data_IF_680582108707
#
_entry.id   IF_680582108707
#
_cell.length_a   1.000
_cell.length_b   1.000
_cell.length_c   1.000
_cell.angle_alpha   90.00
_cell.angle_beta   90.00
_cell.angle_gamma   90.00
#
_symmetry.space_group_name_H-M   'P 1'
#
loop_
_entity.id
_entity.type
_entity.pdbx_description
1 polymer ?
#
# COMPACT_ATOMS: atom_id res chain seq x y z
N UNK A 1 -60.37 4.55 11.56
CA UNK A 1 -60.21 3.22 10.22
C UNK A 1 -60.01 2.38 10.38
N UNK A 2 -60.96 1.50 10.35
CA UNK A 2 -60.77 -0.04 9.94
C UNK A 2 -60.68 -0.75 9.03
N UNK A 3 -59.38 -0.56 8.44
CA UNK A 3 -59.05 -0.74 6.86
C UNK A 3 -58.76 -2.58 7.15
N UNK A 4 -59.29 -3.51 7.17
CA UNK A 4 -59.37 -5.00 7.89
C UNK A 4 -60.44 -5.70 7.56
N UNK A 5 -60.13 -5.70 6.66
CA UNK A 5 -61.34 -6.75 5.64
C UNK A 5 -61.71 -8.27 6.60
N UNK A 6 -60.66 -8.72 7.13
CA UNK A 6 -60.88 -10.22 7.95
C UNK A 6 -59.21 -10.12 8.79
N UNK A 7 -59.62 -10.54 10.25
CA UNK A 7 -58.50 -10.45 10.74
C UNK A 7 -57.29 -11.23 10.53
N UNK A 8 -57.68 -12.90 10.16
CA UNK A 8 -57.31 -14.03 9.69
C UNK A 8 -56.70 -13.80 8.77
N UNK A 9 -56.93 -13.42 7.43
CA UNK A 9 -55.76 -12.72 6.69
C UNK A 9 -54.58 -12.40 6.77
N UNK A 10 -54.77 -11.50 7.76
CA UNK A 10 -53.68 -10.83 8.39
C UNK A 10 -52.57 -11.67 9.08
N UNK A 11 -53.18 -12.45 10.39
CA UNK A 11 -52.38 -13.62 10.91
C UNK A 11 -51.73 -15.14 9.79
N UNK A 12 -52.29 -14.86 9.03
CA UNK A 12 -52.15 -16.11 7.46
C UNK A 12 -50.61 -15.02 7.33
N UNK A 13 -51.01 -13.85 6.80
CA UNK A 13 -49.52 -12.88 6.62
C UNK A 13 -48.60 -12.88 7.01
N UNK A 14 -48.53 -12.50 8.33
CA UNK A 14 -47.47 -12.16 9.72
C UNK A 14 -46.95 -13.51 9.54
N UNK A 15 -47.64 -15.12 9.55
CA UNK A 15 -47.42 -16.14 9.89
C UNK A 15 -46.16 -16.41 8.41
N UNK A 16 -46.93 -16.44 7.32
CA UNK A 16 -46.05 -16.66 6.08
C UNK A 16 -44.88 -15.84 5.57
N UNK A 17 -44.43 -14.58 6.36
CA UNK A 17 -43.74 -13.70 5.96
C UNK A 17 -42.46 -13.85 7.24
N UNK A 18 -43.27 -14.19 8.49
CA UNK A 18 -41.84 -14.51 9.61
C UNK A 18 -41.13 -15.62 9.24
N UNK A 19 -41.97 -16.44 8.75
CA UNK A 19 -41.28 -17.83 8.07
C UNK A 19 -40.46 -17.91 7.20
N UNK A 20 -40.86 -17.17 6.42
CA UNK A 20 -39.91 -16.96 5.10
C UNK A 20 -38.86 -16.63 5.04
N UNK A 21 -39.03 -15.26 5.78
CA UNK A 21 -37.79 -14.06 6.42
C UNK A 21 -36.76 -15.17 7.23
N UNK A 22 -37.00 -15.87 8.10
CA UNK A 22 -36.28 -16.82 8.63
C UNK A 22 -35.60 -18.05 8.29
N UNK A 23 -36.45 -18.65 7.47
CA UNK A 23 -35.77 -19.58 6.70
C UNK A 23 -34.31 -19.30 5.33
N UNK A 24 -35.34 -17.77 4.95
CA UNK A 24 -33.81 -17.18 3.84
C UNK A 24 -32.84 -16.71 4.78
N UNK A 25 -32.52 -16.14 6.14
CA UNK A 25 -31.66 -15.77 6.65
C UNK A 25 -30.97 -17.33 7.40
N UNK A 26 -31.57 -17.97 7.54
CA UNK A 26 -31.13 -19.25 8.20
C UNK A 26 -29.87 -20.03 7.09
N UNK A 27 -30.01 -19.82 5.85
CA UNK A 27 -29.97 -20.39 4.25
C UNK A 27 -29.07 -19.63 4.38
N UNK A 28 -28.92 -18.10 3.86
CA UNK A 28 -28.39 -17.18 3.64
C UNK A 28 -26.66 -16.94 4.61
N UNK A 29 -26.72 -17.34 6.03
CA UNK A 29 -26.02 -16.99 7.29
C UNK A 29 -25.13 -18.70 6.86
N UNK A 30 -25.80 -19.58 6.85
CA UNK A 30 -24.76 -20.64 6.51
C UNK A 30 -24.44 -21.00 5.26
N UNK A 31 -24.36 -19.79 4.22
CA UNK A 31 -23.54 -19.86 2.62
C UNK A 31 -22.19 -19.10 3.30
N UNK A 32 -22.63 -17.92 3.89
CA UNK A 32 -21.83 -16.94 4.13
C UNK A 32 -20.87 -17.56 4.98
N UNK A 33 -20.83 -18.59 5.95
CA UNK A 33 -20.12 -19.00 6.89
C UNK A 33 -19.47 -19.99 6.31
N UNK A 34 -19.75 -21.36 5.25
CA UNK A 34 -19.46 -21.98 4.79
C UNK A 34 -18.32 -21.38 3.72
N UNK A 35 -18.11 -19.96 3.03
CA UNK A 35 -17.36 -19.73 2.40
C UNK A 35 -15.99 -18.87 3.24
N UNK A 36 -16.85 -18.47 4.47
CA UNK A 36 -15.48 -17.85 5.46
C UNK A 36 -14.83 -18.80 5.91
N UNK A 37 -14.98 -20.07 5.88
CA UNK A 37 -14.78 -21.07 6.64
C UNK A 37 -13.44 -21.94 5.27
N UNK A 38 -13.72 -21.54 4.17
CA UNK A 38 -12.68 -21.29 3.20
C UNK A 38 -11.49 -20.55 2.79
N UNK A 39 -12.26 -19.82 3.27
CA UNK A 39 -10.65 -18.48 3.35
C UNK A 39 -9.43 -18.90 4.27
N UNK A 40 -9.95 -19.52 5.49
CA UNK A 40 -8.85 -20.11 6.29
C UNK A 40 -8.58 -19.20 7.40
N UNK A 41 -9.42 -17.99 7.63
CA UNK A 41 -9.08 -17.01 8.21
C UNK A 41 -8.91 -16.98 9.49
N UNK A 42 -9.84 -17.65 9.98
CA UNK A 42 -10.14 -18.37 11.97
C UNK A 42 -9.23 -19.23 11.60
N UNK A 43 -8.72 -20.19 11.20
CA UNK A 43 -7.97 -21.70 11.16
C UNK A 43 -8.93 -22.61 12.03
N UNK A 44 -8.74 -22.95 13.35
CA UNK A 44 -9.54 -24.17 14.04
C UNK A 44 -10.60 -23.94 14.26
N UNK A 45 -11.15 -22.55 14.92
CA UNK A 45 -12.90 -21.99 15.02
C UNK A 45 -13.62 -22.61 13.86
N UNK A 46 -13.68 -22.20 12.62
CA UNK A 46 -14.34 -22.40 11.67
C UNK A 46 -13.96 -23.41 10.47
N UNK A 47 -12.83 -24.58 11.45
CA UNK A 47 -12.60 -25.83 10.44
C UNK A 47 -14.12 -26.74 10.72
N UNK A 48 -14.49 -27.09 11.46
CA UNK A 48 -16.41 -27.33 11.02
C UNK A 48 -17.32 -27.25 10.32
N UNK A 49 -17.71 -26.07 10.15
CA UNK A 49 -18.18 -24.86 9.12
C UNK A 49 -17.77 -25.88 7.79
N UNK A 50 -16.33 -25.60 7.15
CA UNK A 50 -16.28 -26.39 5.73
C UNK A 50 -16.66 -27.59 5.80
N UNK A 51 -16.99 -28.35 6.24
CA UNK A 51 -17.53 -29.57 5.82
C UNK A 51 -18.79 -29.32 4.84
N UNK A 52 -18.54 -30.23 3.87
CA UNK A 52 -19.21 -29.81 2.56
C UNK A 52 -20.06 -31.72 2.49
N UNK A 53 -21.42 -32.00 2.60
CA UNK A 53 -21.75 -33.17 2.09
C UNK A 53 -22.52 -33.32 0.86
N UNK A 54 -22.36 -34.14 0.21
CA UNK A 54 -22.75 -34.44 -1.49
C UNK A 54 -21.87 -33.05 -2.07
N UNK A 55 -23.09 -33.13 -3.21
CA UNK A 55 -23.17 -32.12 -4.13
C UNK A 55 -22.85 -30.50 -3.44
N UNK A 56 -21.78 -30.11 -2.79
CA UNK A 56 -21.31 -28.86 -2.17
C UNK A 56 -22.80 -28.52 -1.13
N UNK A 57 -23.43 -28.99 -0.63
CA UNK A 57 -24.34 -29.04 0.37
C UNK A 57 -23.66 -28.66 1.65
N UNK A 58 -23.70 -27.60 2.53
CA UNK A 58 -23.10 -27.16 3.87
C UNK A 58 -24.07 -27.55 4.76
N UNK A 59 -24.26 -28.84 5.26
CA UNK A 59 -25.31 -29.24 6.06
C UNK A 59 -24.50 -28.80 7.85
N UNK A 60 -23.27 -28.66 7.37
CA UNK A 60 -22.61 -29.09 8.91
C UNK A 60 -22.47 -27.32 9.40
N UNK A 61 -22.35 -26.93 8.12
CA UNK A 61 -22.77 -24.41 8.22
C UNK A 61 -23.98 -24.41 8.80
N UNK A 62 -25.03 -25.22 8.11
CA UNK A 62 -26.72 -25.37 8.65
C UNK A 62 -26.65 -25.51 9.82
N UNK A 63 -26.43 -26.43 10.47
CA UNK A 63 -26.53 -27.04 12.11
C UNK A 63 -25.33 -26.35 12.69
N UNK A 64 -24.54 -25.22 12.63
CA UNK A 64 -24.24 -24.43 13.19
C UNK A 64 -24.86 -23.10 13.68
N UNK A 65 -25.54 -22.81 12.63
CA UNK A 65 -26.10 -21.01 12.77
C UNK A 65 -27.16 -22.09 13.06
N UNK A 66 -28.21 -22.78 13.00
CA UNK A 66 -28.90 -23.08 14.04
C UNK A 66 -28.59 -22.75 15.61
N UNK A 67 -27.53 -23.49 15.53
CA UNK A 67 -27.51 -23.38 17.01
C UNK A 67 -26.84 -22.58 17.98
N UNK A 68 -26.19 -21.47 17.02
CA UNK A 68 -25.81 -20.00 17.57
C UNK A 68 -27.71 -19.45 17.56
N UNK A 69 -28.57 -19.79 16.58
CA UNK A 69 -29.87 -19.08 16.75
C UNK A 69 -30.56 -19.16 17.97
N UNK A 70 -30.67 -20.53 18.32
CA UNK A 70 -30.82 -21.28 19.49
C UNK A 70 -30.25 -20.68 21.21
N UNK A 71 -28.85 -20.33 20.80
CA UNK A 71 -28.13 -19.67 21.96
C UNK A 71 -28.97 -18.07 22.24
N UNK A 72 -29.21 -17.74 21.29
CA UNK A 72 -29.77 -15.89 21.19
C UNK A 72 -31.11 -16.28 21.44
N UNK A 73 -32.18 -17.23 21.02
CA UNK A 73 -32.90 -16.91 21.93
C UNK A 73 -33.45 -17.34 23.42
N UNK A 74 -32.16 -18.23 23.58
CA UNK A 74 -32.29 -18.62 25.03
C UNK A 74 -32.35 -17.41 25.93
N UNK A 75 -31.55 -15.91 25.61
CA UNK A 75 -32.10 -14.87 26.09
C UNK A 75 -33.48 -14.51 27.02
N UNK A 76 -34.15 -14.92 26.12
CA UNK A 76 -35.92 -15.23 26.79
C UNK A 76 -36.44 -13.47 26.45
N UNK A 77 -35.56 -12.49 25.85
CA UNK A 77 -35.91 -10.80 26.18
C UNK A 77 -36.18 -10.85 24.74
N UNK A 78 -37.45 -10.83 23.78
CA UNK A 78 -37.38 -10.13 22.27
C UNK A 78 -37.01 -9.34 21.96
N UNK A 79 -37.44 -7.64 23.05
CA UNK A 79 -37.19 -6.60 22.73
C UNK A 79 -35.21 -6.35 22.51
N UNK A 80 -34.56 -7.29 23.63
CA UNK A 80 -33.04 -7.19 23.51
C UNK A 80 -32.50 -7.28 22.29
N UNK A 81 -33.33 -8.85 21.83
CA UNK A 81 -32.64 -9.58 21.03
C UNK A 81 -33.06 -8.48 19.53
N UNK A 82 -33.94 -7.91 19.47
CA UNK A 82 -34.38 -6.91 18.36
C UNK A 82 -33.14 -6.36 18.43
N UNK A 83 -32.82 -5.68 19.22
CA UNK A 83 -32.27 -4.41 19.64
C UNK A 83 -30.46 -5.02 18.99
N UNK A 84 -30.19 -5.83 19.31
CA UNK A 84 -28.62 -6.59 19.19
C UNK A 84 -28.92 -7.12 17.96
N UNK A 85 -29.58 -7.66 17.20
CA UNK A 85 -29.59 -7.40 15.58
C UNK A 85 -29.50 -6.31 14.97
N UNK A 86 -30.46 -5.53 15.55
CA UNK A 86 -30.33 -4.16 14.34
C UNK A 86 -28.73 -3.30 14.76
N UNK A 87 -28.11 -3.28 16.10
CA UNK A 87 -27.04 -3.22 16.04
C UNK A 87 -25.95 -4.06 14.93
N UNK A 88 -25.94 -5.08 15.02
CA UNK A 88 -25.32 -6.33 14.13
C UNK A 88 -25.14 -5.56 12.20
N UNK A 89 -26.46 -5.41 12.27
CA UNK A 89 -26.74 -4.97 10.83
C UNK A 89 -26.39 -3.45 10.66
N UNK A 90 -26.49 -2.40 11.47
CA UNK A 90 -25.83 -1.19 11.15
C UNK A 90 -24.22 -1.39 11.32
N UNK A 91 -23.52 -2.09 12.37
CA UNK A 91 -22.21 -2.52 12.23
C UNK A 91 -21.91 -3.13 10.80
N UNK A 92 -22.27 -3.83 10.32
CA UNK A 92 -22.08 -4.83 8.95
C UNK A 92 -21.55 -3.40 7.58
N UNK A 93 -22.79 -2.34 7.79
CA UNK A 93 -23.05 -1.46 6.92
C UNK A 93 -22.09 -0.31 7.14
N UNK A 94 -21.78 -0.28 8.33
CA UNK A 94 -20.58 1.05 9.17
C UNK A 94 -19.05 0.14 8.25
N UNK A 95 -19.42 -0.98 8.26
CA UNK A 95 -17.61 -1.70 8.19
C UNK A 95 -18.08 -1.60 6.62
N UNK A 96 -18.83 -2.14 5.80
CA UNK A 96 -18.82 -1.36 4.48
C UNK A 96 -18.60 -0.27 4.04
N UNK A 97 -19.23 0.58 4.22
CA UNK A 97 -19.12 2.08 4.07
C UNK A 97 -17.28 2.71 4.26
N UNK A 98 -16.65 2.14 5.70
CA UNK A 98 -15.38 2.42 6.23
C UNK A 98 -14.58 1.79 5.39
N UNK A 99 -14.69 0.62 4.72
CA UNK A 99 -13.92 -0.51 3.96
C UNK A 99 -13.62 0.36 2.62
N UNK A 100 -15.12 1.12 1.98
CA UNK A 100 -15.18 1.71 0.78
C UNK A 100 -14.50 3.04 0.74
N UNK A 101 -14.68 3.83 1.72
CA UNK A 101 -14.03 5.11 2.26
C UNK A 101 -12.42 4.93 2.04
N UNK A 102 -11.75 3.78 2.72
CA UNK A 102 -10.39 3.75 2.97
C UNK A 102 -9.57 3.29 2.21
N UNK A 103 -10.50 2.54 1.06
CA UNK A 103 -10.38 2.02 -0.15
C UNK A 103 -9.60 3.19 -1.52
N UNK A 104 -11.02 4.06 -1.43
CA UNK A 104 -10.93 5.21 -1.79
C UNK A 104 -9.55 6.17 -1.38
N UNK A 105 -9.83 6.64 -0.19
CA UNK A 105 -8.68 7.55 0.51
C UNK A 105 -7.17 7.05 -0.10
N UNK A 106 -7.08 5.35 -0.18
CA UNK A 106 -5.75 4.94 -0.40
C UNK A 106 -5.03 5.00 -1.52
N UNK A 107 -6.63 5.52 -2.25
CA UNK A 107 -6.05 5.16 -4.13
C UNK A 107 -5.45 4.22 -4.24
N UNK A 108 -6.06 2.55 -3.59
CA UNK A 108 -5.82 1.26 -3.96
C UNK A 108 -5.74 1.13 -5.24
N UNK A 109 -5.00 0.25 -5.82
CA UNK A 109 -4.78 0.33 -7.59
C UNK A 109 -5.99 -0.77 -7.97
N UNK A 110 -6.57 -1.67 -7.16
CA UNK A 110 -7.28 -2.67 -7.52
C UNK A 110 -8.53 -2.05 -7.17
N UNK A 111 -8.96 -0.79 -6.88
CA UNK A 111 -10.08 -0.66 -6.28
C UNK A 111 -10.85 0.32 -7.47
N UNK A 112 -11.48 0.12 -8.76
CA UNK A 112 -12.08 0.71 -9.53
C UNK A 112 -13.73 0.76 -9.55
N UNK A 113 -14.32 1.92 -9.02
CA UNK A 113 -15.60 1.93 -8.49
C UNK A 113 -16.06 2.34 -10.02
N UNK A 114 -16.89 1.66 -10.95
CA UNK A 114 -17.46 1.95 -12.13
C UNK A 114 -18.98 3.01 -12.21
N UNK A 115 -19.71 2.77 -10.88
CA UNK A 115 -21.14 3.22 -10.66
C UNK A 115 -20.58 4.66 -10.28
N UNK A 116 -21.22 5.40 -11.20
CA UNK A 116 -21.97 6.74 -11.29
C UNK A 116 -21.98 7.50 -10.23
N UNK A 117 -22.49 6.99 -8.83
CA UNK A 117 -22.85 7.72 -8.14
C UNK A 117 -21.86 7.59 -6.68
N UNK A 118 -21.23 6.75 -6.87
CA UNK A 118 -19.80 6.68 -6.21
C UNK A 118 -19.21 7.66 -6.02
N UNK A 119 -18.89 8.01 -4.70
CA UNK A 119 -17.87 8.94 -4.04
C UNK A 119 -17.62 8.84 -2.91
N UNK A 120 -16.32 9.34 -2.19
CA UNK A 120 -15.99 9.26 -1.01
C UNK A 120 -17.11 10.19 -0.04
N UNK A 121 -17.17 11.04 -0.40
CA UNK A 121 -18.54 11.38 1.01
C UNK A 121 -19.79 10.73 0.90
N UNK A 122 -20.31 10.03 -0.28
CA UNK A 122 -21.53 9.44 -0.30
C UNK A 122 -20.94 8.38 0.63
N UNK A 123 -20.04 7.53 1.00
CA UNK A 123 -19.73 6.44 1.99
C UNK A 123 -19.40 7.40 3.20
N UNK A 124 -18.85 8.53 3.36
CA UNK A 124 -18.32 9.10 4.63
C UNK A 124 -19.75 9.38 5.02
N UNK A 125 -21.05 9.84 4.57
CA UNK A 125 -22.24 10.29 5.01
C UNK A 125 -22.28 8.55 5.47
N UNK A 126 -22.58 7.71 4.49
CA UNK A 126 -23.02 6.61 5.04
C UNK A 126 -22.82 5.98 6.94
N UNK A 127 -21.29 6.29 6.39
CA UNK A 127 -20.29 5.87 8.46
C UNK A 127 -20.94 6.89 9.14
N UNK A 128 -21.31 8.55 8.93
CA UNK A 128 -21.89 9.20 10.36
C UNK A 128 -23.40 8.45 10.32
N UNK A 129 -23.97 8.37 9.48
CA UNK A 129 -25.38 7.97 9.63
C UNK A 129 -25.69 6.71 10.08
N UNK A 130 -24.46 5.69 10.03
CA UNK A 130 -25.01 4.28 10.50
C UNK A 130 -24.39 4.41 12.19
N UNK A 131 -22.66 5.30 12.69
CA UNK A 131 -22.83 5.36 13.80
C UNK A 131 -23.41 6.18 14.52
N UNK A 132 -24.28 7.38 13.95
CA UNK A 132 -25.17 8.28 14.98
C UNK A 132 -26.32 7.06 15.19
N UNK A 133 -27.26 6.41 14.17
CA UNK A 133 -28.01 5.73 14.24
C UNK A 133 -28.21 4.25 15.49
N UNK A 134 -26.72 3.60 15.26
CA UNK A 134 -26.22 3.04 16.29
C UNK A 134 -26.55 3.43 18.13
N UNK A 135 -26.02 4.84 17.93
CA UNK A 135 -26.23 5.54 19.15
C UNK A 135 -27.07 5.55 19.80
N UNK A 136 -28.32 5.79 18.87
CA UNK A 136 -29.92 6.11 19.09
C UNK A 136 -30.81 4.72 19.34
N UNK A 137 -29.82 4.04 18.80
CA UNK A 137 -31.01 2.77 19.29
C UNK A 137 -30.52 2.18 20.62
N UNK A 138 -29.06 2.07 21.08
CA UNK A 138 -28.58 2.06 22.22
C UNK A 138 -27.22 1.75 22.78
N UNK A 139 -26.43 3.09 23.14
CA UNK A 139 -25.02 3.04 23.27
C UNK A 139 -24.15 2.17 23.96
N UNK A 140 -25.16 1.32 25.41
CA UNK A 140 -24.41 0.52 25.42
C UNK A 140 -23.85 -0.96 24.78
N UNK A 141 -24.84 -1.19 24.45
CA UNK A 141 -24.91 -2.16 23.49
C UNK A 141 -23.87 -2.61 22.30
N UNK A 142 -23.95 -0.65 21.24
CA UNK A 142 -22.98 -0.71 20.61
C UNK A 142 -21.55 -0.41 20.68
N UNK A 143 -21.15 0.01 21.59
CA UNK A 143 -19.92 0.09 22.23
C UNK A 143 -19.27 -1.06 22.32
N UNK A 144 -19.99 -2.47 22.84
CA UNK A 144 -19.65 -3.71 22.66
C UNK A 144 -19.52 -4.08 21.29
N UNK A 145 -20.89 -3.97 20.80
CA UNK A 145 -20.32 -4.18 19.03
C UNK A 145 -19.18 -4.04 18.56
N UNK A 146 -19.18 -2.42 18.48
CA UNK A 146 -17.35 -1.58 18.18
C UNK A 146 -16.42 -2.81 18.42
N UNK A 147 -16.34 -2.91 19.67
CA UNK A 147 -15.18 -2.99 20.45
C UNK A 147 -14.82 -4.94 20.06
N UNK A 148 -16.36 -5.74 19.70
CA UNK A 148 -16.19 -7.08 19.12
C UNK A 148 -15.53 -6.95 17.52
N UNK A 149 -16.09 -5.32 17.05
CA UNK A 149 -15.35 -5.40 15.73
C UNK A 149 -13.79 -5.49 15.83
N UNK A 150 -14.03 -4.39 16.32
CA UNK A 150 -12.47 -3.91 16.65
C UNK A 150 -11.08 -5.27 16.91
N UNK A 151 -11.84 -6.21 17.86
CA UNK A 151 -10.96 -7.62 18.11
C UNK A 151 -11.06 -8.49 16.96
N UNK A 152 -12.19 -8.49 16.25
CA UNK A 152 -12.42 -9.05 15.30
C UNK A 152 -11.30 -8.74 13.32
N UNK A 153 -11.41 -7.51 13.70
CA UNK A 153 -10.30 -6.73 12.49
C UNK A 153 -8.56 -7.36 13.25
N UNK A 154 -8.16 -6.89 14.30
CA UNK A 154 -7.11 -7.30 14.92
C UNK A 154 -6.77 -8.40 14.76
N UNK A 155 -7.47 -9.75 15.05
CA UNK A 155 -7.27 -10.99 14.69
C UNK A 155 -7.28 -11.13 13.70
N UNK A 156 -7.83 -10.79 12.87
CA UNK A 156 -7.51 -11.05 11.55
C UNK A 156 -6.08 -10.50 10.76
N UNK A 157 -6.28 -9.25 10.82
CA UNK A 157 -4.55 -8.57 11.14
C UNK A 157 -3.16 -9.57 11.66
N UNK A 158 -3.77 -9.96 12.60
CA UNK A 158 -2.36 -10.88 13.21
C UNK A 158 -2.70 -12.45 12.35
N UNK A 159 -3.47 -12.72 12.06
CA UNK A 159 -3.76 -14.09 10.99
C UNK A 159 -3.50 -14.29 9.89
N UNK A 160 -3.12 -12.68 9.34
CA UNK A 160 -3.04 -12.82 7.94
C UNK A 160 -1.80 -12.87 7.34
N UNK A 161 -1.85 -13.98 6.44
CA UNK A 161 -0.56 -14.94 6.20
C UNK A 161 0.69 -13.86 5.24
N UNK A 162 1.90 -13.57 5.62
CA UNK A 162 2.83 -12.79 5.03
C UNK A 162 3.09 -14.03 3.90
N UNK A 163 2.42 -13.43 2.46
CA UNK A 163 2.91 -14.00 1.16
C UNK A 163 3.92 -13.97 0.89
N UNK A 164 4.65 -15.05 0.19
CA UNK A 164 5.88 -14.75 0.08
C UNK A 164 6.02 -14.86 -1.65
N UNK A 165 5.66 -14.43 -2.34
CA UNK A 165 5.84 -14.38 -3.72
C UNK A 165 4.94 -13.53 -4.27
N UNK A 166 4.87 -12.02 -4.34
CA UNK A 166 4.31 -11.24 -4.55
C UNK A 166 2.97 -10.31 -3.92
N UNK A 167 3.54 -9.99 -2.77
CA UNK A 167 2.25 -9.63 -1.88
C UNK A 167 1.36 -8.47 -2.97
N UNK A 168 -0.04 -8.43 -2.55
CA UNK A 168 -0.72 -7.64 -3.14
C UNK A 168 -0.38 -6.07 -2.54
N UNK A 169 0.39 -5.92 -1.35
CA UNK A 169 0.86 -4.86 -1.21
C UNK A 169 2.07 -4.58 -1.44
N UNK A 170 2.92 -5.16 -2.21
CA UNK A 170 3.80 -4.93 -3.44
C UNK A 170 3.49 -4.23 -4.66
N UNK A 171 2.43 -4.81 -5.17
CA UNK A 171 1.58 -4.08 -6.66
C UNK A 171 1.02 -2.56 -5.70
N UNK A 172 0.63 -2.32 -4.54
CA UNK A 172 -0.07 -1.24 -4.03
C UNK A 172 1.20 -0.29 -3.98
N UNK A 173 2.04 -0.20 -3.47
CA UNK A 173 3.40 0.29 -3.21
C UNK A 173 4.35 0.65 -4.59
N UNK A 174 4.22 -0.65 -5.20
CA UNK A 174 4.29 0.04 -6.91
C UNK A 174 3.44 1.44 -7.55
N UNK A 175 2.22 0.90 -7.67
CA UNK A 175 1.23 1.90 -7.97
C UNK A 175 1.46 3.24 -7.64
N UNK A 176 1.82 3.53 -6.00
CA UNK A 176 1.87 4.68 -5.50
C UNK A 176 3.15 5.35 -5.43
N UNK A 177 4.09 4.56 -5.54
CA UNK A 177 5.80 5.24 -6.05
C UNK A 177 5.34 5.55 -7.16
N UNK A 178 4.65 4.79 -8.36
CA UNK A 178 4.26 5.67 -9.55
C UNK A 178 3.75 6.74 -9.79
N UNK A 179 2.99 6.92 -9.11
CA UNK A 179 1.94 8.03 -9.28
C UNK A 179 2.41 9.16 -8.12
N UNK A 180 3.22 8.84 -7.51
CA UNK A 180 3.57 9.93 -6.72
C UNK A 180 5.18 10.40 -7.89
N UNK A 181 5.60 9.45 -8.61
CA UNK A 181 7.48 10.08 -9.60
C UNK A 181 6.62 11.16 -10.37
N UNK A 182 5.30 10.96 -11.10
CA UNK A 182 4.44 10.91 -12.23
C UNK A 182 3.60 12.68 -11.67
N UNK A 183 3.47 12.64 -10.11
CA UNK A 183 3.58 13.89 -9.90
C UNK A 183 4.60 14.95 -9.47
N UNK A 184 5.81 14.97 -9.61
CA UNK A 184 7.51 15.10 -9.25
C UNK A 184 7.42 15.59 -10.77
N UNK A 185 7.32 14.90 -12.09
CA UNK A 185 7.78 15.72 -12.60
C UNK A 185 7.07 17.02 -13.09
N UNK A 186 8.26 17.47 -13.89
CA UNK A 186 8.61 19.01 -13.66
C UNK A 186 7.71 20.13 -14.62
N UNK A 187 7.21 18.92 -15.83
CA UNK A 187 5.84 19.57 -16.50
C UNK A 187 4.92 20.29 -15.96
N UNK A 188 4.57 19.72 -14.47
CA UNK A 188 3.44 19.77 -13.66
C UNK A 188 3.81 21.34 -12.94
N UNK A 189 5.04 21.56 -12.56
CA UNK A 189 4.63 22.45 -11.72
C UNK A 189 4.24 23.63 -12.42
N UNK A 190 4.38 24.07 -13.48
CA UNK A 190 3.67 25.21 -13.87
C UNK A 190 2.24 25.37 -14.63
N UNK A 191 1.67 23.87 -14.23
CA UNK A 191 0.31 23.63 -14.08
C UNK A 191 -0.35 23.45 -13.02
N UNK A 192 0.38 23.29 -11.77
CA UNK A 192 -0.46 23.46 -10.37
C UNK A 192 -0.13 25.12 -9.50
N UNK A 193 0.61 25.95 -10.23
CA UNK A 193 0.72 27.41 -10.22
C UNK A 193 -0.41 28.37 -10.47
N UNK A 194 -1.26 27.17 -11.33
CA UNK A 194 -2.48 28.09 -11.76
C UNK A 194 -3.73 27.71 -10.93
N UNK A 195 -3.32 26.27 -10.47
CA UNK A 195 -4.76 26.29 -9.51
C UNK A 195 -4.49 26.93 -7.74
N UNK A 196 -3.15 26.95 -7.66
CA UNK A 196 -2.29 27.64 -6.51
C UNK A 196 -2.59 28.99 -6.17
N UNK A 197 -2.39 29.54 -7.50
CA UNK A 197 -2.42 31.28 -7.96
C UNK A 197 -3.66 31.70 -7.44
N UNK A 198 -4.85 31.02 -7.58
CA UNK A 198 -6.06 30.89 -6.93
C UNK A 198 -5.96 31.06 -5.05
N UNK A 199 -5.62 30.69 -4.72
CA UNK A 199 -5.41 30.77 -3.41
C UNK A 199 -4.21 31.51 -2.84
N UNK A 200 -2.80 32.01 -3.63
CA UNK A 200 -1.83 32.79 -3.37
C UNK A 200 -2.47 34.70 -3.45
N UNK A 201 -3.78 34.91 -3.62
CA UNK A 201 -4.45 35.53 -3.38
C UNK A 201 -4.51 36.36 -1.81
N UNK A 202 -4.86 35.24 -1.14
CA UNK A 202 -4.67 35.71 0.10
C UNK A 202 -4.02 36.34 1.14
N UNK A 203 -2.23 36.31 0.43
CA UNK A 203 -1.12 36.56 1.47
C UNK A 203 -0.43 37.33 0.15
N UNK A 204 -0.39 38.71 0.56
CA UNK A 204 0.87 39.56 -0.51
C UNK A 204 2.31 39.71 0.73
N UNK A 205 2.82 38.64 0.45
CA UNK A 205 4.05 39.57 1.33
C UNK A 205 5.59 38.49 0.64
N UNK A 206 6.43 39.48 -0.15
CA UNK A 206 7.41 39.32 -0.58
C UNK A 206 8.49 38.17 0.55
N UNK A 207 8.95 36.38 0.26
CA UNK A 207 10.17 36.26 0.09
C UNK A 207 10.49 35.36 -0.78
N UNK A 208 11.28 35.75 -1.02
CA UNK A 208 11.87 34.93 -2.45
C UNK A 208 11.94 33.25 -2.12
N UNK A 209 11.81 32.24 -3.05
CA UNK A 209 11.48 30.71 -2.91
C UNK A 209 12.81 30.26 -2.74
N UNK A 210 13.71 30.50 -1.49
CA UNK A 210 15.13 30.00 -1.89
C UNK A 210 15.10 28.53 -2.26
N UNK A 211 15.18 27.84 -3.58
CA UNK A 211 15.21 26.93 -3.42
C UNK A 211 15.84 26.26 -2.89
N UNK A 212 15.51 25.64 -2.07
CA UNK A 212 16.24 24.40 -0.99
C UNK A 212 16.92 22.83 -2.24
N UNK A 213 18.14 23.44 -1.96
CA UNK A 213 18.98 22.40 -2.91
C UNK A 213 19.02 21.16 -1.80
N UNK A 214 18.41 19.97 -2.48
CA UNK A 214 18.56 18.69 -1.45
C UNK A 214 19.54 17.49 -2.52
N UNK A 215 20.81 17.23 -1.74
CA UNK A 215 21.37 16.56 -1.96
C UNK A 215 21.34 15.16 -2.34
N UNK A 216 20.72 14.98 -3.79
CA UNK A 216 20.88 13.41 -4.36
C UNK A 216 22.38 12.71 -4.78
N UNK A 217 22.39 11.98 -4.13
CA UNK A 217 23.69 11.49 -4.56
C UNK A 217 24.38 10.23 -5.11
N UNK A 218 24.92 9.90 -6.11
CA UNK A 218 25.50 9.04 -6.69
C UNK A 218 27.11 8.77 -6.48
N UNK A 219 26.95 7.62 -5.56
CA UNK A 219 29.07 7.67 -5.12
C UNK A 219 29.27 6.09 -6.14
N UNK A 220 30.38 6.80 -6.53
CA UNK A 220 30.97 5.81 -7.31
C UNK A 220 32.03 5.13 -6.89
N UNK A 221 31.41 3.72 -6.68
CA UNK A 221 32.52 2.57 -5.46
C UNK A 221 33.53 1.70 -7.10
N UNK A 222 34.50 1.55 -6.96
CA UNK A 222 35.57 0.63 -7.10
C UNK A 222 36.00 -0.56 -6.61
N UNK A 223 36.25 -0.26 -5.47
CA UNK A 223 36.24 -1.81 -4.33
C UNK A 223 35.09 -1.56 -3.38
N UNK A 224 34.78 -2.59 -3.21
CA UNK A 224 33.71 -2.39 -1.80
C UNK A 224 34.14 -2.43 -0.38
N UNK A 225 35.00 -3.04 -0.24
CA UNK A 225 35.72 -3.72 0.86
C UNK A 225 36.08 -2.04 1.61
N UNK A 226 37.38 -1.46 0.41
CA UNK A 226 37.69 -0.28 1.26
C UNK A 226 36.75 0.98 1.13
N UNK A 227 36.38 1.07 0.60
CA UNK A 227 35.01 2.27 0.33
C UNK A 227 33.91 2.05 1.46
N UNK A 228 33.42 1.57 2.30
CA UNK A 228 32.68 1.30 4.04
C UNK A 228 32.80 2.36 4.39
N UNK A 229 33.82 3.17 4.81
CA UNK A 229 33.55 4.25 5.35
C UNK A 229 33.07 5.23 4.83
N UNK A 230 33.62 5.70 3.27
CA UNK A 230 33.19 6.37 3.15
C UNK A 230 31.25 6.55 2.19
N UNK A 231 31.12 5.15 2.35
CA UNK A 231 29.75 4.83 2.32
C UNK A 231 28.71 5.13 3.42
N UNK A 232 29.26 5.13 4.48
CA UNK A 232 28.64 5.40 5.72
C UNK A 232 28.60 6.97 5.41
N UNK A 233 29.84 7.90 5.41
CA UNK A 233 29.74 9.45 5.48
C UNK A 233 28.72 9.80 4.43
N UNK A 234 28.54 9.10 3.23
CA UNK A 234 27.74 9.72 2.58
C UNK A 234 26.06 9.24 2.65
N UNK A 235 26.04 8.01 3.34
CA UNK A 235 24.74 8.11 3.75
C UNK A 235 24.25 8.89 5.59
N UNK A 236 25.51 9.52 6.00
CA UNK A 236 24.66 10.35 7.02
C UNK A 236 24.77 12.03 5.95
N UNK A 237 25.53 12.25 5.11
CA UNK A 237 25.49 13.45 4.60
C UNK A 237 24.02 13.68 3.73
N UNK A 238 23.57 12.38 3.16
CA UNK A 238 22.15 12.87 2.29
C UNK A 238 21.10 12.97 3.64
N UNK A 239 20.96 13.17 4.33
CA UNK A 239 20.13 12.72 5.30
C UNK A 239 19.05 11.92 4.94
N UNK A 240 17.74 12.58 4.05
CA UNK A 240 16.64 11.54 3.26
C UNK A 240 16.60 11.97 1.86
N UNK A 241 17.80 12.10 1.39
CA UNK A 241 17.81 12.23 0.06
C UNK A 241 18.38 11.04 -0.64
N UNK A 242 17.86 10.96 -2.19
CA UNK A 242 18.41 9.74 -3.09
C UNK A 242 19.97 9.17 -2.52
N UNK A 243 20.08 8.31 -2.62
CA UNK A 243 21.27 7.81 -2.74
C UNK A 243 21.72 6.36 -3.55
N UNK A 244 22.64 6.31 -4.20
CA UNK A 244 22.65 5.56 -5.43
C UNK A 244 23.97 4.64 -4.80
N UNK A 245 24.39 3.78 -5.28
CA UNK A 245 25.53 3.45 -5.48
C UNK A 245 25.77 2.73 -6.72
N UNK A 246 27.00 3.56 -7.38
CA UNK A 246 27.37 2.60 -8.60
C UNK A 246 28.67 2.52 -8.82
N UNK A 247 28.31 1.01 -9.07
CA UNK A 247 29.78 0.39 -9.47
C UNK A 247 29.83 0.11 -11.16
N UNK A 248 31.00 0.45 -11.58
CA UNK A 248 31.25 -0.56 -13.16
C UNK A 248 32.47 -1.17 -13.25
N UNK A 249 31.76 -2.68 -13.84
CA UNK A 249 32.77 -3.32 -13.66
C UNK A 249 33.38 -3.35 -15.64
N UNK A 250 34.85 -3.96 -15.67
CA UNK A 250 34.80 -3.98 -17.09
C UNK A 250 35.00 -4.82 -17.60
N UNK A 251 34.49 -5.60 -18.56
CA UNK A 251 33.81 -5.96 -19.66
C UNK A 251 33.45 -6.04 -21.15
N UNK A 252 33.43 -6.74 -22.15
CA UNK A 252 32.90 -6.73 -22.99
C UNK A 252 31.62 -7.17 -23.06
N UNK A 253 30.28 -6.75 -24.00
CA UNK A 253 28.72 -7.30 -23.86
C UNK A 253 28.99 -8.22 -24.83
N UNK A 254 30.27 -9.05 -25.95
CA UNK A 254 29.98 -9.63 -27.18
C UNK A 254 30.72 -11.00 -26.08
N UNK A 255 30.58 -11.23 -24.85
CA UNK A 255 31.10 -12.79 -24.31
C UNK A 255 29.99 -13.69 -24.66
N UNK A 256 30.58 -15.08 -24.97
CA UNK A 256 29.54 -15.94 -25.41
C UNK A 256 28.84 -16.40 -23.85
N UNK A 257 28.68 -15.96 -22.98
CA UNK A 257 27.96 -16.41 -21.15
C UNK A 257 26.72 -16.08 -21.58
N UNK A 258 25.74 -16.95 -21.58
CA UNK A 258 24.40 -16.66 -21.52
C UNK A 258 23.78 -15.93 -20.47
N UNK A 259 24.67 -15.48 -19.45
CA UNK A 259 24.31 -15.52 -18.08
C UNK A 259 24.95 -13.62 -17.65
N UNK A 260 24.32 -12.54 -17.55
CA UNK A 260 25.17 -11.45 -17.39
C UNK A 260 25.79 -11.50 -16.06
N UNK A 261 27.03 -11.35 -16.45
CA UNK A 261 27.92 -11.21 -14.66
C UNK A 261 27.70 -10.44 -13.34
N UNK A 262 27.13 -9.31 -13.61
CA UNK A 262 26.48 -8.66 -12.86
C UNK A 262 25.40 -9.09 -12.00
N UNK A 263 24.75 -9.84 -12.70
CA UNK A 263 23.27 -10.74 -11.94
C UNK A 263 23.95 -11.77 -10.83
N UNK A 264 24.84 -12.43 -10.66
CA UNK A 264 25.39 -13.00 -10.11
C UNK A 264 26.55 -12.06 -8.58
N UNK A 265 27.00 -10.96 -8.96
CA UNK A 265 27.25 -9.96 -8.12
C UNK A 265 26.12 -9.00 -7.09
N UNK A 266 25.08 -8.65 -8.25
CA UNK A 266 23.69 -8.07 -7.26
C UNK A 266 23.85 -8.17 -5.97
N UNK A 267 23.33 -9.67 -5.69
CA UNK A 267 22.40 -9.93 -4.37
C UNK A 267 23.75 -9.70 -3.27
N UNK A 268 25.01 -9.85 -3.63
CA UNK A 268 26.09 -9.59 -2.81
C UNK A 268 26.19 -8.03 -2.51
N UNK A 269 25.87 -7.06 -3.23
CA UNK A 269 25.58 -5.98 -3.21
C UNK A 269 24.20 -5.30 -2.34
N UNK A 270 23.47 -6.63 -2.22
CA UNK A 270 22.62 -6.57 -1.75
C UNK A 270 22.88 -6.65 -0.14
N UNK A 271 23.37 -7.77 0.31
CA UNK A 271 23.69 -7.99 1.34
C UNK A 271 24.58 -7.35 2.27
N UNK A 272 25.51 -6.53 1.31
CA UNK A 272 26.64 -5.33 1.94
C UNK A 272 25.88 -4.30 2.11
N UNK A 273 24.48 -3.53 1.61
CA UNK A 273 24.01 -2.81 2.09
C UNK A 273 23.50 -2.99 3.19
N UNK A 274 22.67 -4.13 3.03
CA UNK A 274 21.80 -4.41 4.16
C UNK A 274 22.70 -4.69 5.27
N UNK A 275 23.59 -5.31 5.47
CA UNK A 275 24.63 -5.51 6.43
C UNK A 275 25.26 -4.07 6.78
N UNK A 276 25.79 -2.49 6.59
CA UNK A 276 26.38 -1.40 6.51
C UNK A 276 24.48 -0.69 7.06
N UNK A 277 23.75 -1.15 7.08
CA UNK A 277 21.83 -0.68 6.79
C UNK A 277 21.85 0.50 6.09
N UNK A 278 22.48 0.65 5.08
CA UNK A 278 22.65 1.94 4.08
C UNK A 278 21.33 1.74 3.35
N UNK A 279 20.72 3.35 3.44
CA UNK A 279 19.57 3.52 2.75
C UNK A 279 19.73 3.91 1.56
N UNK A 280 20.15 2.96 0.84
CA UNK A 280 20.68 3.31 -1.07
C UNK A 280 20.07 2.38 -2.15
N UNK A 281 20.07 2.79 -3.29
CA UNK A 281 19.57 1.97 -4.17
C UNK A 281 21.29 1.67 -4.71
N UNK A 282 21.01 0.17 -5.28
CA UNK A 282 22.57 -0.59 -6.20
C UNK A 282 22.46 -0.02 -7.31
N UNK A 283 23.01 0.43 -8.18
CA UNK A 283 23.11 0.21 -10.08
C UNK A 283 24.74 -0.16 -10.16
N UNK A 284 24.37 -1.25 -10.69
CA UNK A 284 25.45 -1.89 -11.50
C UNK A 284 25.49 -2.11 -13.27
N UNK A 285 27.00 -1.56 -13.90
CA UNK A 285 26.81 -0.86 -15.12
C UNK A 285 28.28 -2.21 -15.46
N UNK A 286 27.96 -2.57 -17.32
CA UNK A 286 28.85 -3.62 -17.53
C UNK A 286 29.28 -2.35 -18.68
N UNK A 287 30.70 -2.44 -19.07
CA UNK A 287 31.26 -1.61 -19.85
C UNK A 287 33.03 -2.12 -20.78
N UNK A 288 32.87 -1.89 -21.55
CA UNK A 288 34.42 -1.99 -22.19
C UNK A 288 35.53 -1.07 -21.31
N UNK A 289 34.86 0.18 -21.20
CA UNK A 289 36.03 1.38 -20.33
C UNK A 289 35.37 1.99 -19.49
N UNK A 290 36.11 1.93 -18.11
CA UNK A 290 35.13 2.57 -16.70
C UNK A 290 35.12 4.17 -17.07
N UNK A 291 35.93 4.74 -17.82
CA UNK A 291 34.83 6.24 -18.45
C UNK A 291 33.50 6.04 -19.17
N UNK A 292 33.40 4.88 -19.71
CA UNK A 292 31.83 4.76 -20.51
C UNK A 292 30.84 4.73 -19.60
N UNK A 293 31.61 3.48 -18.75
CA UNK A 293 30.46 2.79 -17.81
C UNK A 293 29.93 4.17 -16.62
N UNK A 294 30.87 4.60 -16.37
CA UNK A 294 30.88 6.30 -15.17
C UNK A 294 30.04 7.20 -16.33
N UNK A 295 29.90 7.32 -17.38
CA UNK A 295 29.29 8.16 -18.16
C UNK A 295 27.44 7.99 -18.59
N UNK A 296 27.38 6.29 -18.67
CA UNK A 296 26.63 6.12 -18.58
C UNK A 296 25.42 5.87 -17.63
N UNK A 297 26.49 5.66 -16.23
CA UNK A 297 25.97 5.92 -15.21
C UNK A 297 25.38 7.16 -14.42
N UNK A 298 25.61 8.07 -14.69
CA UNK A 298 25.45 9.52 -14.43
C UNK A 298 23.93 10.02 -15.13
N UNK A 299 24.10 9.05 -16.64
CA UNK A 299 22.92 9.70 -17.42
C UNK A 299 21.97 9.37 -17.08
N UNK A 300 21.68 7.62 -16.72
CA UNK A 300 20.93 6.48 -16.92
C UNK A 300 20.50 6.38 -14.95
N UNK A 301 21.43 6.90 -14.20
CA UNK A 301 20.54 6.32 -12.92
C UNK A 301 19.68 7.28 -12.49
N UNK A 302 18.51 6.47 -11.69
CA UNK A 302 17.59 7.25 -11.36
C UNK A 302 16.22 7.04 -12.34
N UNK A 303 15.02 7.69 -11.96
CA UNK A 303 13.46 7.50 -12.70
C UNK A 303 12.87 9.01 -12.45
N UNK A 304 12.38 9.08 -13.49
CA UNK A 304 11.61 10.39 -13.99
C UNK A 304 12.41 11.25 -13.77
N UNK A 305 12.20 12.63 -12.03
CA UNK A 305 12.68 13.50 -11.43
C UNK A 305 13.72 13.15 -10.43
N UNK A 306 13.49 11.70 -9.98
CA UNK A 306 14.34 11.05 -8.95
C UNK A 306 15.59 10.72 -9.47
N UNK A 307 16.14 11.37 -9.96
CA UNK A 307 17.50 11.54 -10.49
C UNK A 307 18.90 12.00 -8.92
N UNK A 308 19.98 11.38 -9.39
CA UNK A 308 21.01 12.16 -8.67
C UNK A 308 21.66 13.53 -9.56
N UNK A 309 22.02 14.35 -8.69
CA UNK A 309 22.44 15.54 -9.08
C UNK A 309 23.74 15.80 -8.64
N UNK A 310 24.27 15.17 -7.67
CA UNK A 310 25.86 15.24 -6.98
C UNK A 310 26.15 14.02 -7.39
N UNK A 311 27.72 13.86 -7.58
CA UNK A 311 28.71 12.62 -7.86
C UNK A 311 29.76 12.67 -6.89
N UNK A 312 29.98 11.64 -6.03
CA UNK A 312 30.73 11.46 -4.85
C UNK A 312 31.40 10.87 -5.44
N UNK A 313 33.20 10.57 -5.48
CA UNK A 313 34.40 10.04 -5.89
C UNK A 313 35.54 9.79 -4.47
N UNK A 314 35.51 8.52 -4.58
CA UNK A 314 36.61 8.67 -3.20
C UNK A 314 38.21 8.33 -3.80
N UNK A 315 39.31 9.23 -3.09
CA UNK A 315 40.22 9.30 -3.60
C UNK A 315 40.74 8.30 -2.60
N UNK A 316 41.67 7.39 -3.22
CA UNK A 316 42.70 6.46 -2.03
C UNK A 316 44.02 6.54 -2.10
N UNK A 317 44.80 7.52 -3.17
CA UNK A 317 46.01 7.63 -2.92
C UNK A 317 46.60 9.16 -2.29
N UNK A 318 48.09 9.09 -2.16
CA UNK A 318 48.69 10.12 -1.63
C UNK A 318 49.69 10.75 -2.74
N UNK A 319 49.83 10.09 -3.86
CA UNK A 319 50.35 10.55 -4.85
C UNK A 319 49.34 10.16 -6.37
N UNK A 320 49.75 10.90 -7.17
CA UNK A 320 48.94 11.08 -8.64
C UNK A 320 49.09 9.70 -9.40
N UNK A 321 48.27 8.76 -9.64
CA UNK A 321 48.75 7.51 -10.54
C UNK A 321 48.27 8.08 -11.87
N UNK A 322 48.67 7.48 -12.96
CA UNK A 322 47.75 7.38 -14.17
C UNK A 322 46.75 7.32 -14.28
N UNK A 323 45.69 6.67 -13.21
CA UNK A 323 44.22 6.32 -12.80
C UNK A 323 43.75 7.51 -12.22
N UNK A 324 44.21 8.61 -11.52
CA UNK A 324 43.42 9.71 -11.36
C UNK A 324 43.65 10.81 -12.49
N UNK A 325 44.24 10.52 -12.90
CA UNK A 325 44.41 11.48 -14.30
C UNK A 325 42.93 11.36 -15.08
N UNK A 326 42.87 10.07 -15.11
CA UNK A 326 41.57 9.84 -15.82
C UNK A 326 40.11 10.19 -15.24
N UNK A 327 40.38 10.32 -13.78
CA UNK A 327 39.34 10.72 -12.92
C UNK A 327 39.06 11.70 -12.75
N UNK A 328 40.21 13.00 -13.70
CA UNK A 328 40.11 14.37 -13.05
C UNK A 328 39.44 14.16 -14.76
N UNK A 329 39.15 13.55 -16.11
CA UNK A 329 38.79 14.12 -17.24
C UNK A 329 37.60 13.75 -17.04
N UNK A 330 37.04 12.46 -15.84
CA UNK A 330 35.54 11.99 -15.68
C UNK A 330 35.15 13.36 -14.83
N UNK A 331 35.66 14.26 -13.86
CA UNK A 331 35.23 15.38 -13.29
C UNK A 331 34.57 16.51 -14.07
N UNK A 332 35.67 16.52 -15.08
CA UNK A 332 35.71 17.44 -16.16
C UNK A 332 34.33 17.24 -17.30
N UNK A 333 33.82 15.59 -17.47
CA UNK A 333 32.63 15.68 -17.68
C UNK A 333 31.48 15.80 -16.88
N UNK A 334 31.79 15.00 -15.92
CA UNK A 334 30.19 15.43 -14.65
C UNK A 334 30.10 17.14 -14.90
N UNK A 335 31.23 17.64 -14.51
CA UNK A 335 31.01 19.20 -14.23
C UNK A 335 30.03 19.98 -15.51
N UNK A 336 30.68 19.33 -16.75
CA UNK A 336 30.04 19.89 -18.03
C UNK A 336 28.55 19.82 -18.43
N UNK A 337 28.32 18.13 -18.01
CA UNK A 337 26.77 17.83 -17.68
C UNK A 337 26.09 18.54 -16.95
N UNK A 338 26.27 19.02 -15.42
CA UNK A 338 25.90 19.91 -14.61
C UNK A 338 25.47 21.28 -14.56
N UNK A 339 26.63 21.70 -15.51
CA UNK A 339 26.56 22.95 -16.17
C UNK A 339 25.05 23.15 -17.40
N UNK A 340 25.15 22.23 -17.99
CA UNK A 340 24.05 21.74 -19.03
C UNK A 340 22.88 21.45 -18.95
N UNK A 341 22.76 20.92 -17.81
CA UNK A 341 21.05 20.54 -16.76
C UNK A 341 20.98 21.39 -16.01
N UNK A 342 21.45 22.27 -15.01
CA UNK A 342 21.41 23.34 -14.19
C UNK A 342 21.00 24.73 -15.31
N UNK A 343 21.82 24.94 -16.52
CA UNK A 343 21.23 26.27 -17.00
C UNK A 343 19.82 25.97 -18.04
N UNK A 344 19.23 24.84 -17.73
CA UNK A 344 17.98 24.43 -18.13
C UNK A 344 16.64 24.09 -17.59
N UNK A 345 17.37 24.39 -16.22
CA UNK A 345 16.33 24.64 -14.77
C UNK A 345 15.90 25.86 -14.25
#
# INVERSE_FOLDING_TARGET
MDTNFQRWFILIGVFSTTLFSSMSNLIGSSRVLNRLSHDKLFGCLLRPAKIEIGDRNPIVSVIITWLCVVGVFLIGAMNKIAKLTSIFFLLSYMGVNIACLALELTSAPNFRPTFKFFAWWTCALGVVCTTTMMLVVDASMSAIGVVVLMTLIMVLHYQAPTVSSGSISQALIYHQVRKYLLLLDVRKEHVKWVFEFVLMIACPSELGCFRYWRPQILLLVSRPSSSCPLMDFVNDLKKSGLYVIGHVRKGDFDCAEAVDPLQQVFPYWLSLVDYLKLKAFVELTLSSSIRQGIQQLMRLSGLGAMKPNTVVLGFHEATPLDATLQVCEILKAAFRQILTYGALM
#
